data_IF_230673666909
#
_entry.id   IF_230673666909
#
_cell.length_a   1.000
_cell.length_b   1.000
_cell.length_c   1.000
_cell.angle_alpha   90.00
_cell.angle_beta   90.00
_cell.angle_gamma   90.00
#
_symmetry.space_group_name_H-M   'P 1'
#
loop_
_entity.id
_entity.type
_entity.pdbx_description
1 polymer ?
#
# COMPACT_ATOMS: atom_id res chain seq x y z
N UNK A 1 9.91 7.72 18.94
CA UNK A 1 9.17 8.49 18.91
C UNK A 1 9.57 9.99 18.87
N UNK A 2 10.34 10.76 19.80
CA UNK A 2 10.64 11.92 19.86
C UNK A 2 11.21 12.18 18.80
N UNK A 3 12.46 11.34 18.29
CA UNK A 3 12.60 11.84 16.92
C UNK A 3 11.88 11.76 15.47
N UNK A 4 10.47 10.76 15.87
CA UNK A 4 9.96 11.06 14.95
C UNK A 4 9.06 12.91 14.78
N UNK A 5 8.88 13.06 15.67
CA UNK A 5 8.42 14.26 16.01
C UNK A 5 9.26 15.35 15.47
N UNK A 6 10.24 15.27 15.88
CA UNK A 6 11.69 16.10 14.90
C UNK A 6 11.59 16.56 13.24
N UNK A 7 10.73 15.29 12.54
CA UNK A 7 10.22 15.63 11.10
C UNK A 7 9.74 16.78 10.73
N UNK A 8 9.06 17.61 11.78
CA UNK A 8 8.11 19.08 11.83
C UNK A 8 6.92 18.44 11.51
N UNK A 9 6.07 19.96 10.95
CA UNK A 9 4.75 19.23 10.41
C UNK A 9 4.48 19.78 9.07
N UNK A 10 3.51 18.95 8.64
CA UNK A 10 2.63 18.22 9.38
C UNK A 10 3.24 16.64 9.85
N UNK A 11 2.77 15.92 10.78
CA UNK A 11 4.08 15.10 11.40
C UNK A 11 3.71 13.69 11.16
N UNK A 12 4.64 12.89 10.33
CA UNK A 12 4.72 12.01 10.09
C UNK A 12 3.23 10.92 11.07
N UNK A 13 3.03 10.06 9.65
CA UNK A 13 1.74 9.20 10.70
C UNK A 13 2.74 7.64 11.22
N UNK A 14 2.67 7.95 12.86
CA UNK A 14 3.31 6.75 13.71
C UNK A 14 2.56 5.48 13.65
N UNK A 15 2.73 4.40 12.86
CA UNK A 15 2.20 3.14 12.81
C UNK A 15 2.98 2.14 13.64
N UNK A 16 2.60 1.60 14.68
CA UNK A 16 3.01 0.60 15.20
C UNK A 16 2.56 -0.83 14.17
N UNK A 17 3.48 -1.61 14.29
CA UNK A 17 3.37 -2.86 13.36
C UNK A 17 3.95 -3.73 13.96
N UNK A 18 4.31 -5.43 13.24
CA UNK A 18 5.12 -6.55 13.53
C UNK A 18 4.52 -7.53 13.80
N UNK A 19 4.62 -8.47 14.72
CA UNK A 19 3.93 -9.36 14.59
C UNK A 19 2.38 -9.35 15.04
N UNK A 20 2.27 -9.64 16.52
CA UNK A 20 0.91 -8.60 16.70
C UNK A 20 1.17 -7.43 17.95
N UNK A 21 0.90 -6.50 17.41
CA UNK A 21 1.03 -5.16 18.60
C UNK A 21 0.24 -5.43 19.92
N UNK A 22 -0.82 -6.16 19.50
CA UNK A 22 -1.29 -6.52 21.27
C UNK A 22 -0.61 -7.33 21.93
N UNK A 23 0.14 -8.44 21.37
CA UNK A 23 1.14 -8.69 22.36
C UNK A 23 2.62 -8.29 23.38
N UNK A 24 2.15 -7.04 23.06
CA UNK A 24 3.26 -5.63 23.54
C UNK A 24 2.29 -5.80 25.12
N UNK A 25 2.75 -5.82 26.09
CA UNK A 25 1.96 -5.15 27.56
C UNK A 25 2.00 -3.52 27.56
N UNK A 26 2.91 -2.59 26.69
CA UNK A 26 3.43 -1.36 27.02
C UNK A 26 2.46 -0.76 25.82
N UNK A 27 1.69 -1.88 24.80
CA UNK A 27 1.07 -1.34 23.88
C UNK A 27 0.13 0.47 23.93
N UNK A 28 -0.47 0.77 25.01
CA UNK A 28 -1.20 1.31 25.58
C UNK A 28 -0.45 2.33 25.88
N UNK A 29 0.32 2.05 26.52
CA UNK A 29 1.58 2.97 26.99
C UNK A 29 2.27 4.27 25.37
N UNK A 30 2.71 3.27 24.86
CA UNK A 30 3.73 4.11 23.49
C UNK A 30 2.13 4.89 22.71
N UNK A 31 1.06 4.43 22.53
CA UNK A 31 0.32 4.99 21.74
C UNK A 31 -0.07 6.69 22.38
N UNK A 32 0.04 6.21 23.94
CA UNK A 32 -0.05 7.25 24.68
C UNK A 32 0.77 8.68 24.60
N UNK A 33 2.58 7.77 24.86
CA UNK A 33 3.40 8.85 24.24
C UNK A 33 2.98 9.74 22.75
N UNK A 34 3.06 8.76 22.20
CA UNK A 34 3.10 9.30 20.67
C UNK A 34 1.97 10.78 20.26
N UNK A 35 0.81 9.79 20.93
CA UNK A 35 0.23 11.38 20.68
C UNK A 35 0.36 12.30 21.60
N UNK A 36 1.09 12.39 22.90
CA UNK A 36 1.33 13.55 23.94
C UNK A 36 2.73 14.33 23.04
N UNK A 37 3.50 13.48 21.74
CA UNK A 37 3.94 13.94 20.88
C UNK A 37 3.73 14.86 19.60
N UNK A 38 2.50 14.85 19.94
CA UNK A 38 1.37 15.35 18.48
C UNK A 38 1.56 14.65 17.38
N UNK A 39 2.04 13.32 17.74
CA UNK A 39 2.13 12.21 16.62
C UNK A 39 0.66 11.68 15.85
N UNK A 40 0.16 11.63 14.72
CA UNK A 40 -0.99 10.77 14.57
C UNK A 40 -0.78 9.14 14.81
N UNK A 41 -1.44 8.75 15.56
CA UNK A 41 -0.91 7.42 15.90
C UNK A 41 -1.77 6.25 15.25
N UNK A 42 -1.19 5.40 14.59
CA UNK A 42 -1.95 4.04 14.14
C UNK A 42 -1.46 2.34 14.59
N UNK A 43 -2.43 1.65 14.82
CA UNK A 43 -1.76 0.36 15.28
C UNK A 43 -2.33 -1.00 14.16
N UNK A 44 -1.61 -1.74 14.20
CA UNK A 44 -1.75 -2.75 12.99
C UNK A 44 -1.92 -4.08 13.60
N UNK A 45 -2.78 -4.46 14.33
CA UNK A 45 -3.19 -5.67 14.85
C UNK A 45 -3.02 -6.68 13.85
N UNK A 46 -3.16 -8.06 14.56
CA UNK A 46 -3.57 -9.43 14.22
C UNK A 46 -5.08 -9.80 14.26
N UNK A 47 -5.52 -10.49 12.96
CA UNK A 47 -6.93 -11.39 13.72
C UNK A 47 -6.81 -12.20 14.46
N UNK A 48 -6.23 -12.25 15.63
CA UNK A 48 -5.89 -13.27 17.17
C UNK A 48 -7.40 -12.66 17.81
N UNK A 49 -7.17 -13.12 18.68
CA UNK A 49 -8.29 -13.53 20.26
C UNK A 49 -8.33 -12.21 20.86
N UNK A 50 -7.16 -11.18 20.86
CA UNK A 50 -6.56 -9.98 21.32
C UNK A 50 -7.21 -8.72 20.35
N UNK A 51 -7.74 -9.14 19.24
CA UNK A 51 -8.49 -8.10 18.99
C UNK A 51 -10.11 -8.02 19.48
N UNK A 52 -10.20 -7.54 20.49
CA UNK A 52 -11.19 -7.38 20.65
C UNK A 52 -11.77 -6.21 21.12
N UNK A 53 -13.13 -5.80 21.32
CA UNK A 53 -13.71 -4.22 21.55
C UNK A 53 -12.85 -3.92 22.89
N UNK A 54 -12.70 -4.63 24.17
CA UNK A 54 -11.72 -4.06 25.19
C UNK A 54 -10.67 -3.83 24.86
N UNK A 55 -9.81 -4.55 23.89
CA UNK A 55 -8.25 -3.97 23.65
C UNK A 55 -8.47 -2.72 22.66
N UNK A 56 -9.69 -2.68 21.67
CA UNK A 56 -9.93 -1.44 21.10
C UNK A 56 -10.30 -0.42 21.65
N UNK A 57 -11.48 -0.44 22.74
CA UNK A 57 -11.88 0.88 23.68
C UNK A 57 -10.31 1.20 24.08
N UNK A 58 -9.46 0.48 24.85
CA UNK A 58 -8.47 0.94 25.64
C UNK A 58 -7.40 1.60 24.60
N UNK A 59 -7.63 1.04 22.85
CA UNK A 59 -6.65 1.50 22.23
C UNK A 59 -6.68 3.00 21.79
N UNK A 60 -8.25 3.11 21.61
CA UNK A 60 -8.88 4.33 21.52
C UNK A 60 -8.36 5.68 22.35
N UNK A 61 -8.89 5.13 23.93
CA UNK A 61 -8.56 5.77 24.86
C UNK A 61 -7.30 6.78 25.20
N UNK A 62 -6.31 5.11 25.06
CA UNK A 62 -4.83 5.91 24.19
C UNK A 62 -4.22 6.73 23.47
N UNK A 63 -5.42 7.02 22.64
CA UNK A 63 -5.17 7.88 21.79
C UNK A 63 -4.95 7.82 20.14
N UNK A 64 -5.29 6.30 19.95
CA UNK A 64 -5.18 5.93 18.74
C UNK A 64 -5.96 6.51 17.48
N UNK A 65 -5.67 6.91 16.15
CA UNK A 65 -6.76 7.71 14.94
C UNK A 65 -7.21 6.55 14.58
N UNK A 66 -6.58 5.68 14.00
CA UNK A 66 -6.88 4.53 13.22
C UNK A 66 -6.06 3.03 13.48
N UNK A 67 -6.88 1.96 12.96
CA UNK A 67 -5.84 1.06 12.80
C UNK A 67 -5.94 0.15 11.46
N UNK A 68 -4.88 -0.87 11.29
CA UNK A 68 -5.03 -1.12 9.62
C UNK A 68 -5.49 -2.91 10.00
N UNK A 69 -6.27 -3.82 9.48
CA UNK A 69 -6.42 -5.08 9.42
C UNK A 69 -6.06 -5.38 8.30
N UNK A 70 -6.30 -6.56 8.48
CA UNK A 70 -5.50 -7.15 7.18
C UNK A 70 -6.59 -7.83 6.58
N UNK A 71 -7.07 -8.63 5.33
CA UNK A 71 -8.19 -9.19 4.73
C UNK A 71 -8.06 -9.28 3.43
N UNK A 72 -7.34 -11.06 2.99
CA UNK A 72 -7.28 -11.17 1.85
C UNK A 72 -8.30 -11.96 1.10
N UNK A 73 -9.01 -12.01 1.88
CA UNK A 73 -10.23 -12.72 0.91
C UNK A 73 -11.92 -12.32 1.66
N UNK A 74 -12.51 -12.09 0.72
CA UNK A 74 -14.16 -11.48 1.04
C UNK A 74 -14.58 -13.23 1.78
N UNK A 75 -14.56 -14.54 1.89
CA UNK A 75 -15.11 -15.31 2.47
C UNK A 75 -14.02 -15.98 3.70
N UNK A 76 -14.30 -16.48 4.75
CA UNK A 76 -13.44 -17.28 6.24
C UNK A 76 -12.60 -18.35 5.33
N UNK A 77 -13.27 -19.10 3.96
CA UNK A 77 -12.61 -20.05 3.58
C UNK A 77 -10.90 -19.47 3.12
N UNK A 78 -11.22 -18.47 2.28
CA UNK A 78 -10.48 -17.85 1.49
C UNK A 78 -9.09 -17.38 2.26
N UNK A 79 -9.86 -16.11 2.94
CA UNK A 79 -8.58 -15.11 4.19
C UNK A 79 -7.96 -16.50 5.04
N UNK A 80 -9.20 -17.17 6.15
CA UNK A 80 -8.41 -18.40 6.55
C UNK A 80 -7.49 -19.39 6.08
N UNK A 81 -7.68 -19.77 5.04
CA UNK A 81 -6.97 -20.48 3.99
C UNK A 81 -5.58 -19.81 3.60
N UNK A 82 -6.27 -18.16 3.40
CA UNK A 82 -4.45 -17.65 2.96
C UNK A 82 -3.16 -17.56 4.33
N UNK A 83 -4.51 -17.04 5.10
CA UNK A 83 -3.48 -16.55 6.38
C UNK A 83 -3.14 -18.12 7.31
N UNK A 84 -3.36 -19.66 7.12
CA UNK A 84 -3.41 -20.76 7.62
C UNK A 84 -3.59 -20.86 9.10
N UNK A 85 -5.00 -19.62 9.38
CA UNK A 85 -5.42 -19.78 10.66
C UNK A 85 -6.90 -19.34 10.87
N UNK A 86 -7.40 -20.12 10.99
CA UNK A 86 -8.92 -20.85 11.04
C UNK A 86 -9.42 -19.23 12.08
N UNK A 87 -10.53 -18.92 11.70
CA UNK A 87 -11.35 -18.13 12.13
C UNK A 87 -10.68 -16.77 12.47
N UNK A 88 -9.94 -16.12 11.35
CA UNK A 88 -9.11 -14.99 11.53
C UNK A 88 -10.22 -14.39 10.89
N UNK A 89 -11.11 -14.71 9.62
CA UNK A 89 -11.85 -13.83 9.32
C UNK A 89 -13.00 -13.43 10.49
N UNK A 90 -13.70 -14.29 10.83
CA UNK A 90 -14.99 -13.85 11.24
C UNK A 90 -14.06 -12.76 12.51
N UNK A 91 -12.80 -13.01 13.25
CA UNK A 91 -11.96 -11.81 14.21
C UNK A 91 -11.82 -10.71 13.45
N UNK A 92 -11.65 -10.67 12.33
CA UNK A 92 -11.04 -9.04 11.87
C UNK A 92 -12.15 -8.70 11.12
N UNK A 93 -13.50 -9.09 10.67
CA UNK A 93 -14.48 -8.45 10.43
C UNK A 93 -15.80 -8.16 11.82
N UNK A 94 -15.31 -8.59 12.76
CA UNK A 94 -16.25 -8.67 14.50
C UNK A 94 -15.31 -7.28 14.58
N UNK A 95 -13.92 -7.06 14.73
CA UNK A 95 -12.78 -6.36 15.27
C UNK A 95 -13.19 -4.93 14.20
N UNK A 96 -13.07 -4.98 13.04
CA UNK A 96 -13.86 -4.22 12.17
C UNK A 96 -14.55 -2.97 12.32
N UNK A 97 -16.05 -4.11 12.41
CA UNK A 97 -17.18 -3.43 13.25
C UNK A 97 -16.81 -2.53 14.35
N UNK A 98 -16.53 -3.26 15.49
CA UNK A 98 -16.20 -2.89 16.82
C UNK A 98 -15.34 -1.51 16.61
N UNK A 99 -14.55 -1.68 15.69
CA UNK A 99 -13.62 -0.21 15.86
C UNK A 99 -14.26 0.74 15.30
N UNK A 100 -14.65 0.89 14.27
CA UNK A 100 -15.61 1.41 13.44
C UNK A 100 -16.75 2.21 14.59
N UNK A 101 -17.27 1.30 15.25
CA UNK A 101 -18.65 2.09 16.12
C UNK A 101 -17.78 2.77 17.46
N UNK A 102 -16.59 2.19 17.80
CA UNK A 102 -15.87 3.32 18.52
C UNK A 102 -15.47 4.39 18.09
N UNK A 103 -15.24 4.72 16.85
CA UNK A 103 -15.23 6.27 15.91
C UNK A 103 -13.56 5.73 15.94
N UNK A 104 -12.81 4.66 15.42
CA UNK A 104 -11.30 4.61 14.88
C UNK A 104 -12.04 4.58 13.44
N UNK A 105 -10.81 5.02 12.86
CA UNK A 105 -10.25 4.91 11.43
C UNK A 105 -10.24 3.61 11.49
N UNK A 106 -10.76 2.85 10.13
CA UNK A 106 -9.91 1.55 9.75
C UNK A 106 -9.41 1.62 8.32
N UNK A 107 -8.33 0.83 8.10
CA UNK A 107 -7.81 0.72 6.69
C UNK A 107 -7.93 -0.78 6.66
N UNK A 108 -8.04 -1.39 5.50
CA UNK A 108 -7.91 -2.71 5.31
C UNK A 108 -6.87 -2.90 4.26
N UNK A 109 -6.14 -4.11 4.29
CA UNK A 109 -5.12 -4.57 3.91
C UNK A 109 -5.66 -6.07 3.36
N UNK A 110 -5.21 -6.09 1.78
CA UNK A 110 -5.25 -7.04 1.28
C UNK A 110 -3.98 -7.43 0.09
N UNK A 111 -3.26 -8.97 0.27
CA UNK A 111 -2.46 -9.00 -0.02
C UNK A 111 -2.94 -9.89 -1.44
N UNK A 112 -2.65 -9.66 -2.49
CA UNK A 112 -3.05 -9.98 -3.82
C UNK A 112 -1.94 -10.87 -4.94
N UNK A 113 -2.75 -11.87 -4.73
CA UNK A 113 -1.54 -13.28 -5.33
C UNK A 113 -2.72 -13.78 -6.05
N UNK A 114 -2.52 -15.01 -7.06
CA UNK A 114 -3.08 -15.83 -7.93
C UNK A 114 -4.43 -16.65 -7.28
N UNK A 115 -4.01 -16.94 -5.93
CA UNK A 115 -5.12 -17.34 -5.10
C UNK A 115 -6.13 -16.11 -4.13
N UNK A 116 -6.09 -14.85 -4.22
CA UNK A 116 -6.65 -13.89 -3.83
C UNK A 116 -7.46 -12.94 -4.40
N UNK A 117 -6.76 -13.13 -6.03
CA UNK A 117 -6.97 -11.91 -6.93
C UNK A 117 -8.51 -11.77 -7.75
N UNK A 118 -8.91 -12.98 -7.69
CA UNK A 118 -10.56 -13.06 -7.90
C UNK A 118 -11.31 -12.76 -6.75
N UNK A 119 -11.37 -12.49 -5.20
CA UNK A 119 -11.88 -12.33 -4.42
C UNK A 119 -11.83 -10.29 -4.37
N UNK A 120 -11.14 -9.66 -5.16
CA UNK A 120 -10.90 -8.49 -5.27
C UNK A 120 -12.32 -7.76 -4.98
N UNK A 121 -13.24 -8.07 -6.08
CA UNK A 121 -14.87 -7.46 -6.32
C UNK A 121 -15.44 -7.40 -4.86
N UNK A 122 -15.27 -8.62 -4.36
CA UNK A 122 -15.98 -8.85 -3.01
C UNK A 122 -15.67 -8.23 -2.02
N UNK A 123 -14.59 -8.26 -1.82
CA UNK A 123 -13.73 -6.88 -0.68
C UNK A 123 -14.07 -6.07 -1.06
N UNK A 124 -14.28 -5.50 -2.11
CA UNK A 124 -14.51 -4.29 -2.54
C UNK A 124 -16.17 -4.05 -1.77
N UNK A 125 -16.57 -4.32 -1.83
CA UNK A 125 -18.19 -5.02 -1.55
C UNK A 125 -18.19 -4.97 0.20
N UNK A 126 -17.36 -5.14 0.90
CA UNK A 126 -17.41 -5.26 2.07
C UNK A 126 -16.37 -4.38 2.58
N UNK A 127 -15.68 -3.54 2.14
CA UNK A 127 -15.02 -2.54 2.27
C UNK A 127 -15.91 -1.09 2.16
N UNK A 128 -17.24 -1.22 0.95
CA UNK A 128 -18.25 -0.45 1.21
C UNK A 128 -19.19 -0.61 1.97
N UNK A 129 -19.51 -1.60 2.56
CA UNK A 129 -20.69 -2.13 3.60
C UNK A 129 -20.12 -1.53 4.46
N UNK A 130 -19.00 -2.07 5.52
CA UNK A 130 -18.54 -1.96 6.50
C UNK A 130 -17.44 -0.93 6.57
N UNK A 131 -17.91 0.27 5.53
CA UNK A 131 -17.02 1.56 5.57
C UNK A 131 -15.47 1.71 5.52
N UNK A 132 -14.43 1.19 5.24
CA UNK A 132 -13.28 1.53 5.31
C UNK A 132 -12.35 3.00 4.98
N UNK A 133 -12.14 3.58 5.95
CA UNK A 133 -11.00 4.65 5.47
C UNK A 133 -10.25 4.61 4.30
N UNK A 134 -9.92 3.57 3.55
CA UNK A 134 -9.12 3.14 2.79
C UNK A 134 -8.95 1.87 2.39
N UNK A 135 -8.93 1.18 1.20
CA UNK A 135 -8.50 -0.52 1.26
C UNK A 135 -7.39 -0.19 0.76
N UNK A 136 -6.18 -0.60 0.83
CA UNK A 136 -4.60 -1.00 0.33
C UNK A 136 -4.73 -2.26 -0.09
N UNK A 137 -4.67 -2.41 -1.31
CA UNK A 137 -4.11 -3.86 -2.29
C UNK A 137 -2.34 -3.50 -2.24
N UNK A 138 -1.85 -4.50 -1.64
CA UNK A 138 -0.59 -5.49 -1.06
C UNK A 138 -0.46 -5.96 -2.67
N UNK A 139 0.54 -5.90 -3.41
CA UNK A 139 1.29 -6.49 -4.81
C UNK A 139 2.57 -7.41 -3.93
N UNK A 140 2.06 -8.52 -4.35
CA UNK A 140 3.56 -9.28 -3.04
C UNK A 140 4.87 -8.86 -3.32
N UNK A 141 5.76 -8.74 -2.20
CA UNK A 141 6.94 -8.78 -2.43
C UNK A 141 7.75 -9.77 -1.78
N UNK A 142 8.49 -10.99 -2.60
CA UNK A 142 8.71 -12.51 -2.64
C UNK A 142 9.89 -12.24 -1.13
N UNK A 143 9.25 -12.35 0.04
CA UNK A 143 10.33 -11.78 1.04
C UNK A 143 9.51 -12.83 2.80
N UNK A 144 9.97 -13.59 3.05
CA UNK A 144 9.68 -14.27 4.39
C UNK A 144 8.74 -15.47 3.66
N UNK A 145 7.72 -15.64 4.17
CA UNK A 145 6.64 -16.48 3.59
C UNK A 145 5.87 -16.24 2.47
N UNK A 146 6.34 -15.08 1.90
CA UNK A 146 5.79 -14.36 0.55
C UNK A 146 6.55 -14.91 -0.41
N UNK A 147 7.67 -15.56 -0.23
CA UNK A 147 8.26 -16.36 -1.24
C UNK A 147 7.74 -17.99 -2.05
N UNK A 148 6.53 -18.45 -0.75
CA UNK A 148 5.93 -19.65 -0.94
C UNK A 148 4.43 -19.11 -1.53
N UNK A 149 4.14 -18.05 -2.08
CA UNK A 149 2.74 -17.36 -2.78
C UNK A 149 3.31 -17.43 -3.82
N UNK A 150 2.09 -17.63 -4.87
CA UNK A 150 1.90 -17.61 -6.17
C UNK A 150 1.92 -15.95 -6.69
N UNK A 151 2.86 -15.01 -7.07
CA UNK A 151 2.89 -13.65 -7.34
C UNK A 151 2.34 -13.95 -8.98
N UNK A 152 0.82 -12.88 -9.24
CA UNK A 152 0.28 -12.53 -10.12
C UNK A 152 2.00 -12.84 -11.27
N UNK A 153 1.44 -12.50 -12.75
CA UNK A 153 2.25 -12.04 -13.59
C UNK A 153 2.46 -10.42 -14.14
N UNK A 154 3.27 -10.14 -14.60
CA UNK A 154 3.42 -8.66 -14.73
C UNK A 154 2.10 -7.88 -15.91
N UNK A 155 1.09 -9.14 -16.35
CA UNK A 155 -0.27 -8.72 -17.39
C UNK A 155 -1.01 -9.05 -16.55
N UNK A 156 -1.16 -10.01 -15.30
CA UNK A 156 -1.86 -10.35 -14.83
C UNK A 156 -2.10 -8.37 -13.77
N UNK A 157 -0.59 -8.15 -13.07
CA UNK A 157 -0.56 -7.18 -12.15
C UNK A 157 -0.99 -5.87 -12.96
N UNK A 158 -0.98 -5.95 -14.45
CA UNK A 158 -1.44 -4.83 -15.40
C UNK A 158 -3.40 -4.43 -14.79
N UNK A 159 -3.83 -5.65 -15.04
CA UNK A 159 -5.34 -6.08 -14.92
C UNK A 159 -5.80 -5.32 -14.24
N UNK A 160 -5.31 -6.42 -12.48
CA UNK A 160 -5.21 -5.77 -10.98
C UNK A 160 -5.59 -4.19 -11.46
N UNK A 161 -4.45 -3.62 -11.60
CA UNK A 161 -4.16 -1.91 -11.32
C UNK A 161 -5.29 -1.47 -11.72
N UNK A 162 -5.36 -1.53 -13.01
CA UNK A 162 -6.82 -1.32 -13.71
C UNK A 162 -7.94 -1.23 -13.54
N UNK A 163 -8.37 -2.24 -12.78
CA UNK A 163 -9.57 -2.90 -11.82
C UNK A 163 -9.55 -1.65 -10.49
N UNK A 164 -8.53 -1.74 -10.13
CA UNK A 164 -7.90 -0.91 -9.01
C UNK A 164 -8.14 0.84 -8.89
N UNK A 165 -7.90 1.01 -10.11
CA UNK A 165 -8.34 2.29 -10.85
C UNK A 165 -9.93 2.33 -11.09
N UNK A 166 -10.71 1.40 -11.26
CA UNK A 166 -12.35 1.83 -11.40
C UNK A 166 -12.82 1.93 -10.09
N UNK A 167 -12.41 0.61 -9.23
CA UNK A 167 -12.57 0.55 -7.46
C UNK A 167 -12.49 1.88 -7.03
N UNK A 168 -11.58 2.66 -7.36
CA UNK A 168 -11.28 3.97 -6.75
C UNK A 168 -12.67 5.09 -6.64
N UNK A 169 -13.63 4.73 -7.93
CA UNK A 169 -14.73 5.76 -7.57
C UNK A 169 -16.10 4.91 -6.91
N UNK A 170 -15.42 3.72 -6.11
CA UNK A 170 -16.33 3.03 -5.37
C UNK A 170 -15.92 3.53 -3.88
N UNK A 171 -14.75 3.63 -3.66
CA UNK A 171 -13.81 3.49 -2.14
C UNK A 171 -12.95 3.82 -2.46
N UNK A 172 -12.45 4.76 -0.80
CA UNK A 172 -11.09 5.44 -0.90
C UNK A 172 -9.65 4.04 -1.27
N UNK A 173 -9.20 4.11 -2.52
CA UNK A 173 -8.27 2.90 -2.71
C UNK A 173 -7.01 3.65 -3.00
N UNK A 174 -5.83 2.49 -2.69
CA UNK A 174 -4.30 3.41 -3.05
C UNK A 174 -3.51 1.40 -2.88
N UNK A 175 -2.68 0.92 -3.73
CA UNK A 175 -1.55 0.23 -4.02
C UNK A 175 -0.25 0.41 -2.98
N UNK A 176 -0.08 -1.08 -2.20
CA UNK A 176 1.35 -1.15 -1.26
C UNK A 176 1.92 -1.86 -2.53
N UNK A 177 3.37 -1.33 -2.04
CA UNK A 177 4.00 -2.24 -3.17
C UNK A 177 4.03 -2.14 -5.25
N UNK A 178 3.01 -1.28 -5.29
CA UNK A 178 2.20 -1.34 -7.00
C UNK A 178 2.51 0.04 -7.42
N UNK A 179 3.46 0.78 -7.17
CA UNK A 179 4.04 2.13 -7.57
C UNK A 179 3.87 2.19 -8.87
N UNK A 180 3.75 1.35 -9.69
CA UNK A 180 3.12 1.49 -11.09
C UNK A 180 1.69 1.89 -11.63
N UNK A 181 1.14 1.69 -10.55
CA UNK A 181 -0.21 2.43 -10.09
C UNK A 181 -0.72 3.54 -10.27
N UNK A 182 0.73 4.15 -10.22
CA UNK A 182 0.40 5.87 -10.98
C UNK A 182 0.28 6.08 -11.98
N UNK A 183 1.34 5.37 -13.16
CA UNK A 183 1.38 4.81 -14.87
C UNK A 183 -0.18 4.87 -15.08
N UNK A 184 -0.75 3.72 -14.53
CA UNK A 184 -1.79 3.39 -14.96
C UNK A 184 -2.94 4.73 -14.24
N UNK A 185 -2.99 5.04 -13.57
CA UNK A 185 -3.57 6.78 -13.23
C UNK A 185 -3.91 7.61 -14.09
N UNK A 186 -2.77 7.88 -14.95
CA UNK A 186 -2.16 8.28 -15.65
C UNK A 186 -2.62 8.23 -17.25
N UNK A 187 -2.27 7.26 -17.51
CA UNK A 187 -2.64 6.86 -18.59
C UNK A 187 -3.86 6.96 -18.54
N UNK A 188 -4.72 6.11 -17.70
CA UNK A 188 -6.47 6.02 -17.98
C UNK A 188 -7.33 7.30 -17.82
N UNK A 189 -6.29 8.50 -17.42
CA UNK A 189 -6.88 9.83 -17.33
C UNK A 189 -6.63 10.73 -18.87
N UNK A 190 -5.25 10.08 -19.19
CA UNK A 190 -5.62 10.97 -20.74
C UNK A 190 -6.07 9.97 -21.55
N UNK A 191 -6.72 9.11 -21.37
CA UNK A 191 -7.73 8.15 -22.49
C UNK A 191 -8.90 8.14 -21.98
N UNK A 192 -9.25 9.13 -20.75
CA UNK A 192 -10.82 9.08 -20.49
C UNK A 192 -10.72 10.81 -21.48
N UNK A 193 -10.13 11.51 -21.24
CA UNK A 193 -10.12 12.90 -21.44
C UNK A 193 -10.20 12.91 -23.06
N UNK A 194 -9.56 11.76 -23.95
CA UNK A 194 -9.78 11.83 -25.42
C UNK A 194 -11.07 10.96 -25.84
N UNK A 195 -11.56 10.33 -24.67
CA UNK A 195 -12.77 9.58 -24.73
C UNK A 195 -12.42 8.33 -25.76
N UNK A 196 -11.33 7.70 -25.58
CA UNK A 196 -10.48 6.26 -25.98
C UNK A 196 -11.01 5.23 -24.92
N UNK A 197 -11.71 3.97 -25.75
CA UNK A 197 -11.60 3.26 -25.04
C UNK A 197 -9.97 2.24 -24.45
N UNK A 198 -10.12 2.69 -23.22
CA UNK A 198 -9.35 1.86 -22.47
C UNK A 198 -8.70 0.14 -22.57
N UNK A 199 -9.82 -0.27 -22.64
CA UNK A 199 -9.57 -2.19 -22.78
C UNK A 199 -8.57 -2.50 -23.81
N UNK A 200 -8.88 -1.64 -25.30
CA UNK A 200 -8.32 -2.01 -26.00
C UNK A 200 -6.92 -1.15 -26.29
N UNK A 201 -7.10 -0.06 -25.89
CA UNK A 201 -5.58 0.97 -25.92
C UNK A 201 -4.57 0.15 -25.04
N UNK A 202 -5.24 -0.53 -23.64
CA UNK A 202 -3.97 -0.84 -22.90
C UNK A 202 -3.90 -1.86 -22.78
N UNK A 203 -4.87 -3.35 -23.94
CA UNK A 203 -4.84 -4.21 -24.71
C UNK A 203 -4.72 -5.15 -23.34
N UNK A 204 -5.69 -4.91 -21.91
CA UNK A 204 -5.97 -5.51 -20.70
C UNK A 204 -6.92 -7.04 -21.10
N UNK A 205 -6.51 -7.59 -20.29
CA UNK A 205 -6.45 -8.96 -20.53
C UNK A 205 -7.78 -9.58 -19.84
N UNK A 206 -8.04 -10.90 -19.95
CA UNK A 206 -9.68 -11.58 -19.28
C UNK A 206 -9.65 -11.35 -18.15
N UNK A 207 -8.62 -11.74 -16.76
CA UNK A 207 -8.49 -11.05 -15.64
C UNK A 207 -8.80 -9.47 -15.38
N UNK A 208 -8.65 -8.60 -16.06
CA UNK A 208 -9.41 -7.23 -15.45
C UNK A 208 -11.45 -7.05 -16.45
N UNK A 209 -10.94 -8.12 -17.36
CA UNK A 209 -12.65 -7.71 -17.99
C UNK A 209 -13.46 -8.76 -17.09
N UNK A 210 -13.41 -9.69 -16.08
CA UNK A 210 -13.71 -10.52 -14.97
C UNK A 210 -14.07 -9.61 -13.90
N UNK A 211 -13.04 -9.28 -13.54
CA UNK A 211 -12.96 -7.95 -12.43
C UNK A 211 -13.88 -7.20 -12.18
N UNK A 212 -13.72 -6.49 -13.74
CA UNK A 212 -14.94 -5.01 -14.09
C UNK A 212 -16.34 -5.64 -14.32
N UNK A 213 -16.70 -6.78 -14.97
CA UNK A 213 -18.06 -7.23 -15.23
C UNK A 213 -18.17 -7.19 -13.76
N UNK A 214 -17.74 -7.95 -12.69
CA UNK A 214 -18.27 -8.21 -11.09
C UNK A 214 -18.29 -6.57 -10.44
N UNK A 215 -17.85 -5.88 -11.10
CA UNK A 215 -17.75 -3.85 -10.36
C UNK A 215 -18.93 -3.79 -11.24
N UNK A 216 -18.73 -3.83 -12.21
CA UNK A 216 -20.45 -2.98 -12.13
C UNK A 216 -21.83 -3.54 -12.43
N UNK A 217 -21.89 -5.05 -11.35
CA UNK A 217 -22.88 -5.54 -10.39
C UNK A 217 -23.19 -4.35 -9.33
N UNK A 218 -21.82 -3.84 -8.37
CA UNK A 218 -22.60 -2.68 -7.34
C UNK A 218 -23.18 -1.73 -7.68
N UNK A 219 -23.22 -1.29 -9.10
CA UNK A 219 -23.79 -0.36 -9.37
C UNK A 219 -23.15 1.00 -9.72
N UNK A 220 -23.41 2.27 -9.86
CA UNK A 220 -23.04 3.59 -10.42
C UNK A 220 -22.80 4.13 -8.79
N UNK A 221 -21.54 4.81 -8.91
CA UNK A 221 -21.32 5.80 -7.42
C UNK A 221 -20.77 6.83 -8.13
N UNK A 222 -20.94 8.11 -7.57
CA UNK A 222 -20.46 9.69 -7.84
C UNK A 222 -19.52 9.72 -6.79
N UNK A 223 -18.22 9.38 -6.66
CA UNK A 223 -17.20 9.41 -6.28
C UNK A 223 -16.13 9.86 -6.81
N UNK A 224 -15.24 11.06 -6.94
CA UNK A 224 -14.35 11.06 -7.08
C UNK A 224 -12.98 10.31 -6.74
N UNK A 225 -12.42 9.60 -7.36
CA UNK A 225 -11.15 8.99 -7.24
C UNK A 225 -10.01 10.45 -6.30
N UNK A 226 -9.23 9.48 -5.58
CA UNK A 226 -8.27 9.74 -4.86
C UNK A 226 -7.46 10.01 -5.51
N UNK A 227 -6.04 10.98 -5.73
CA UNK A 227 -4.66 10.55 -6.30
C UNK A 227 -4.02 9.53 -5.67
N UNK A 228 -3.07 8.92 -6.75
CA UNK A 228 -2.44 8.14 -5.90
C UNK A 228 -1.07 8.87 -4.78
N UNK A 229 -0.73 8.25 -3.69
CA UNK A 229 0.09 8.86 -3.19
C UNK A 229 1.79 8.53 -3.64
N UNK A 230 2.14 9.43 -3.57
CA UNK A 230 3.58 9.82 -4.01
C UNK A 230 4.72 9.03 -3.05
N UNK A 231 4.74 8.13 -2.47
CA UNK A 231 5.22 7.07 -1.43
C UNK A 231 6.14 5.81 -2.37
N UNK A 232 7.34 5.73 -1.40
CA UNK A 232 7.93 4.57 -1.95
C UNK A 232 9.06 3.97 -1.12
N UNK A 233 9.56 3.09 -0.88
CA UNK A 233 11.40 2.46 -0.29
C UNK A 233 11.69 3.84 0.20
N UNK A 234 12.12 4.38 1.05
CA UNK A 234 13.00 5.01 1.37
C UNK A 234 12.66 7.05 0.71
N UNK A 235 11.02 6.98 0.37
CA UNK A 235 11.18 8.24 -0.39
C UNK A 235 9.46 8.15 0.75
N UNK A 236 8.98 9.10 1.57
CA UNK A 236 7.56 9.49 1.98
C UNK A 236 7.52 8.36 3.38
N UNK A 237 8.76 7.11 3.07
CA UNK A 237 8.53 6.06 4.10
C UNK A 237 9.82 5.55 5.02
N UNK A 238 9.74 5.47 5.94
CA UNK A 238 10.54 4.30 6.85
C UNK A 238 9.85 3.44 7.60
N UNK A 239 10.98 2.18 7.86
CA UNK A 239 10.83 1.42 8.92
C UNK A 239 11.76 1.01 9.78
N UNK A 240 11.60 1.54 11.26
CA UNK A 240 12.56 1.38 12.13
C UNK A 240 11.93 -0.11 12.53
N UNK A 241 13.06 -1.43 12.92
CA UNK A 241 12.97 -2.25 13.47
C UNK A 241 12.57 -2.15 15.18
N UNK A 242 12.57 -3.56 15.85
CA UNK A 242 12.31 -3.66 17.47
C UNK A 242 13.82 -3.86 17.44
N UNK A 243 14.58 -3.48 17.35
CA UNK A 243 16.05 -3.58 18.11
C UNK A 243 16.82 -1.85 17.07
N UNK A 244 15.72 -1.12 16.81
CA UNK A 244 16.27 0.05 16.71
C UNK A 244 16.90 0.59 15.27
N UNK A 245 17.28 -0.84 14.35
CA UNK A 245 17.83 -1.15 12.75
C UNK A 245 16.82 -0.20 11.72
N UNK A 246 16.92 0.78 10.85
CA UNK A 246 16.62 1.89 10.06
C UNK A 246 16.51 1.30 8.77
N UNK A 247 15.39 0.90 8.37
CA UNK A 247 15.62 0.64 6.88
C UNK A 247 14.45 1.23 5.91
N UNK A 248 14.60 1.39 4.50
CA UNK A 248 13.76 1.92 3.77
C UNK A 248 12.21 1.54 3.50
N UNK A 249 12.37 -0.06 4.13
CA UNK A 249 11.08 -0.48 3.79
C UNK A 249 11.09 -1.79 4.67
N UNK A 250 9.62 -2.19 5.24
CA UNK A 250 9.71 -3.80 5.98
C UNK A 250 9.92 -4.81 5.07
N UNK A 251 9.95 -4.89 3.67
CA UNK A 251 10.53 -5.90 2.80
C UNK A 251 11.82 -5.44 2.19
N UNK A 252 12.46 -4.36 2.54
CA UNK A 252 13.65 -4.44 1.94
C UNK A 252 14.67 -4.12 3.46
N UNK A 253 15.24 -4.89 3.33
CA UNK A 253 16.12 -5.44 4.85
C UNK A 253 17.73 -5.00 4.94
N UNK A 254 17.52 -3.87 4.13
CA UNK A 254 19.19 -3.00 3.80
C UNK A 254 19.37 -2.26 5.30
N UNK A 255 20.29 -2.02 5.90
CA UNK A 255 19.91 -1.19 6.98
C UNK A 255 20.54 0.36 6.62
N UNK A 256 19.97 1.27 6.90
CA UNK A 256 20.42 2.37 6.66
C UNK A 256 21.48 3.35 7.72
N UNK A 257 20.87 2.63 8.80
CA UNK A 257 21.36 3.10 10.21
C UNK A 257 20.93 2.31 11.81
N UNK A 258 21.32 2.99 12.87
CA UNK A 258 20.26 2.99 13.89
C UNK A 258 19.86 4.20 14.81
N UNK A 259 18.84 3.93 15.01
CA UNK A 259 18.04 5.17 16.32
C UNK A 259 19.07 5.43 17.60
N UNK A 260 19.47 4.53 17.60
CA UNK A 260 20.34 4.37 18.69
C UNK A 260 22.03 5.23 19.05
N UNK A 261 22.24 5.36 17.97
CA UNK A 261 23.86 5.90 17.06
C UNK A 261 23.49 6.75 16.81
N UNK A 262 22.47 7.58 15.56
CA UNK A 262 22.08 8.49 14.79
C UNK A 262 20.69 8.79 15.31
N UNK A 263 20.25 10.31 14.37
CA UNK A 263 18.99 10.27 15.11
C UNK A 263 17.88 9.97 13.78
N UNK A 264 16.80 9.43 13.97
CA UNK A 264 16.12 9.05 12.46
C UNK A 264 16.30 10.01 11.13
N UNK A 265 15.98 11.33 12.01
CA UNK A 265 15.83 12.13 10.44
C UNK A 265 17.24 12.69 9.71
N UNK A 266 18.33 12.30 10.64
CA UNK A 266 19.50 12.12 9.91
C UNK A 266 20.24 11.16 8.94
N UNK A 267 19.66 10.02 9.73
CA UNK A 267 19.34 8.17 9.04
C UNK A 267 18.36 8.78 7.48
N UNK A 268 17.67 9.43 7.68
CA UNK A 268 16.26 9.93 6.46
C UNK A 268 16.75 10.74 5.83
N UNK A 269 17.69 11.31 5.98
CA UNK A 269 17.48 12.58 5.04
C UNK A 269 19.09 12.34 5.03
N UNK A 270 20.76 11.86 5.51
CA UNK A 270 21.57 11.94 4.65
C UNK A 270 22.06 10.83 4.31
N UNK A 271 21.59 9.36 4.68
CA UNK A 271 21.96 8.00 4.68
C UNK A 271 22.29 7.57 2.92
N UNK A 272 23.41 7.52 2.51
CA UNK A 272 23.52 7.26 1.32
C UNK A 272 22.05 6.37 0.58
N UNK A 273 21.92 5.30 1.33
CA UNK A 273 20.89 4.18 0.65
C UNK A 273 19.28 5.17 0.32
N UNK A 274 19.04 6.33 1.58
CA UNK A 274 18.01 6.39 1.70
C UNK A 274 18.29 8.14 -0.01
N UNK A 275 18.76 8.28 0.25
CA UNK A 275 19.43 9.64 -0.64
C UNK A 275 19.45 8.81 -2.06
N UNK A 276 20.24 7.42 -2.35
CA UNK A 276 20.13 6.75 -3.85
C UNK A 276 18.67 6.74 -4.15
N UNK A 277 17.71 5.71 -3.01
CA UNK A 277 16.67 5.46 -3.35
C UNK A 277 15.73 6.70 -3.88
N UNK A 278 15.82 8.25 -3.78
CA UNK A 278 15.09 9.04 -4.65
C UNK A 278 15.70 9.76 -5.60
N UNK A 279 16.83 9.22 -5.67
CA UNK A 279 17.55 9.84 -7.08
C UNK A 279 17.06 8.85 -8.18
N UNK A 280 15.92 9.34 -8.51
CA UNK A 280 15.49 8.06 -9.98
C UNK A 280 16.82 8.14 -11.29
N UNK A 281 17.86 9.04 -11.41
CA UNK A 281 18.95 8.81 -12.37
C UNK A 281 19.61 7.42 -12.20
N UNK A 282 19.45 6.59 -10.62
CA UNK A 282 19.87 5.94 -10.69
C UNK A 282 19.35 4.40 -10.97
N UNK A 283 17.99 4.87 -11.60
CA UNK A 283 17.25 3.26 -11.84
C UNK A 283 17.92 2.89 -12.87
N UNK A 284 17.50 1.62 -13.31
CA UNK A 284 18.36 0.42 -14.08
C UNK A 284 16.71 -0.16 -14.92
N UNK A 285 17.33 -0.66 -16.24
CA UNK A 285 16.74 -1.33 -16.97
C UNK A 285 15.51 -0.66 -17.50
N UNK A 286 14.35 -1.12 -17.61
CA UNK A 286 13.38 -0.33 -18.24
C UNK A 286 12.38 0.81 -17.44
N UNK A 287 12.94 1.00 -15.81
CA UNK A 287 12.77 1.46 -15.15
C UNK A 287 13.46 3.26 -15.29
N UNK A 288 14.88 2.73 -15.64
CA UNK A 288 15.85 4.21 -15.70
C UNK A 288 15.25 4.73 -16.76
N UNK A 289 14.59 4.04 -18.05
CA UNK A 289 14.79 4.73 -19.35
C UNK A 289 13.07 5.03 -19.71
N UNK A 290 12.30 4.54 -18.68
CA UNK A 290 10.91 5.12 -18.28
C UNK A 290 10.59 7.02 -18.37
N UNK A 291 9.59 7.06 -19.23
CA UNK A 291 9.19 8.05 -18.69
C UNK A 291 8.42 8.46 -17.60
N UNK A 292 7.86 7.44 -16.91
CA UNK A 292 7.19 7.68 -16.10
C UNK A 292 7.97 7.54 -14.80
N UNK A 293 9.55 7.46 -14.47
CA UNK A 293 10.35 7.23 -13.72
C UNK A 293 10.09 8.44 -12.53
N UNK A 294 10.13 9.43 -13.06
CA UNK A 294 9.87 10.43 -11.80
C UNK A 294 9.14 10.79 -11.07
N UNK A 295 7.46 9.64 -11.81
CA UNK A 295 6.32 9.61 -10.66
C UNK A 295 6.24 8.10 -10.15
N UNK A 296 6.72 7.30 -10.92
CA UNK A 296 6.47 5.84 -10.36
C UNK A 296 7.80 5.28 -10.00
N UNK A 297 8.70 4.88 -10.90
CA UNK A 297 9.92 4.26 -9.55
C UNK A 297 10.07 2.59 -9.96
N UNK A 298 8.84 2.03 -9.87
CA UNK A 298 8.68 1.12 -9.67
C UNK A 298 8.70 0.51 -8.23
N UNK A 299 8.20 -0.78 -7.58
CA UNK A 299 8.75 -0.90 -6.41
C UNK A 299 10.03 -1.30 -5.93
N UNK A 300 10.95 -0.52 -5.38
CA UNK A 300 12.42 -0.65 -4.95
C UNK A 300 12.04 -2.04 -4.24
N UNK A 301 11.34 -2.30 -3.38
CA UNK A 301 11.49 -3.36 -2.48
C UNK A 301 11.14 -4.54 -3.05
N UNK A 302 10.56 -5.07 -3.82
CA UNK A 302 10.24 -6.00 -5.11
C UNK A 302 11.34 -6.32 -6.09
N UNK A 303 12.34 -5.32 -6.39
CA UNK A 303 13.46 -5.04 -7.60
C UNK A 303 14.33 -5.63 -6.76
N UNK A 304 14.55 -5.19 -5.56
CA UNK A 304 15.70 -5.96 -4.18
C UNK A 304 15.15 -7.32 -4.35
N UNK A 305 14.10 -7.27 -3.58
CA UNK A 305 13.68 -9.19 -3.27
C UNK A 305 14.12 -9.79 -4.50
N UNK A 306 13.93 -9.59 -6.20
CA UNK A 306 13.87 -10.42 -6.89
C UNK A 306 15.92 -10.46 -7.37
N UNK A 307 15.98 -9.13 -7.43
CA UNK A 307 17.50 -9.05 -8.23
C UNK A 307 18.75 -9.13 -7.14
N UNK A 308 18.38 -8.96 -5.82
CA UNK A 308 19.28 -8.35 -4.96
C UNK A 308 19.81 -6.44 -5.08
N UNK A 309 19.21 -5.82 -6.29
CA UNK A 309 19.58 -4.62 -6.21
C UNK A 309 18.47 -3.78 -6.82
N UNK A 310 18.40 -2.72 -5.45
CA UNK A 310 16.81 -1.79 -4.83
C UNK A 310 17.22 -0.61 -6.23
N UNK A 311 17.79 -0.49 -7.24
CA UNK A 311 18.01 0.44 -8.73
C UNK A 311 17.24 -0.63 -9.84
N UNK A 312 16.88 -1.72 -9.41
CA UNK A 312 16.91 -2.35 -10.83
C UNK A 312 15.54 -2.13 -11.45
N UNK A 313 14.55 -2.66 -12.39
CA UNK A 313 13.70 -2.67 -12.91
C UNK A 313 12.89 -3.15 -11.82
N UNK A 314 11.20 -2.95 -12.42
CA UNK A 314 10.07 -3.06 -11.48
C UNK A 314 9.74 -5.06 -12.46
N UNK A 315 9.38 -5.79 -11.56
CA UNK A 315 9.38 -7.23 -12.30
C UNK A 315 7.99 -7.27 -12.74
N UNK A 316 7.02 -6.96 -12.26
CA UNK A 316 6.04 -7.08 -12.03
C UNK A 316 4.96 -6.27 -13.22
N UNK A 317 6.18 -4.93 -13.62
CA UNK A 317 5.29 -3.96 -14.55
C UNK A 317 5.70 -4.54 -16.06
N UNK A 318 4.64 -4.75 -16.98
CA UNK A 318 4.95 -5.10 -18.34
C UNK A 318 5.32 -3.90 -19.31
N UNK A 319 4.83 -2.54 -18.82
CA UNK A 319 4.83 -1.50 -19.58
C UNK A 319 6.25 -1.41 -20.00
N UNK A 320 6.38 -1.17 -21.51
CA UNK A 320 8.28 -1.02 -22.09
C UNK A 320 7.87 0.92 -22.50
N UNK A 321 9.20 1.32 -22.18
CA UNK A 321 9.32 2.53 -22.05
C UNK A 321 8.68 3.37 -23.73
N UNK A 322 8.16 4.23 -23.52
CA UNK A 322 7.58 4.61 -24.91
C UNK A 322 6.14 3.86 -25.70
N UNK A 323 6.12 2.83 -25.04
CA UNK A 323 4.88 2.02 -25.81
C UNK A 323 3.21 2.60 -25.72
N UNK A 324 2.83 3.54 -24.80
CA UNK A 324 2.15 4.18 -24.97
C UNK A 324 1.30 4.95 -25.83
N UNK A 325 0.43 4.63 -26.77
CA UNK A 325 0.17 5.24 -27.84
C UNK A 325 -0.32 7.07 -27.91
N UNK A 326 -0.50 7.39 -27.23
CA UNK A 326 -1.09 8.98 -26.54
C UNK A 326 0.45 9.50 -26.29
N UNK A 327 1.86 9.45 -26.59
CA UNK A 327 2.92 10.46 -25.40
C UNK A 327 2.79 11.52 -25.61
N UNK A 328 2.24 12.34 -26.93
CA UNK A 328 2.32 13.63 -26.66
C UNK A 328 1.44 14.57 -25.85
N UNK A 329 0.48 13.72 -25.54
CA UNK A 329 -0.75 13.86 -24.64
C UNK A 329 -0.32 13.39 -23.16
N UNK A 330 0.18 12.40 -22.99
CA UNK A 330 1.43 12.20 -21.28
C UNK A 330 1.71 12.70 -21.28
N UNK A 331 2.77 13.15 -22.21
CA UNK A 331 3.67 14.18 -22.17
C UNK A 331 3.66 15.88 -21.28
N UNK A 332 2.39 16.34 -21.92
CA UNK A 332 1.56 17.69 -21.30
C UNK A 332 0.93 17.17 -19.91
N UNK A 333 0.51 16.05 -19.90
CA UNK A 333 -0.36 15.71 -18.38
C UNK A 333 1.17 15.42 -17.25
N UNK A 334 2.12 15.02 -17.71
CA UNK A 334 3.37 14.89 -16.75
C UNK A 334 3.92 16.24 -15.66
N UNK A 335 4.00 17.00 -16.40
CA UNK A 335 4.33 18.23 -15.10
C UNK A 335 3.29 18.88 -14.39
N UNK A 336 2.00 18.11 -14.64
CA UNK A 336 1.00 18.89 -13.52
C UNK A 336 0.83 17.81 -12.60
N UNK A 337 1.12 16.40 -12.17
CA UNK A 337 1.35 15.50 -11.54
C UNK A 337 2.13 15.41 -10.24
N UNK A 338 3.63 15.91 -10.69
CA UNK A 338 4.92 16.52 -10.08
C UNK A 338 4.99 17.27 -8.77
N UNK A 339 3.75 17.99 -8.77
CA UNK A 339 3.40 19.51 -8.24
C UNK A 339 1.99 19.55 -7.35
N UNK A 340 1.40 18.48 -7.48
CA UNK A 340 0.46 17.91 -6.38
C UNK A 340 1.17 17.70 -4.90
N UNK A 341 1.89 18.42 -3.85
CA UNK A 341 2.25 18.49 -2.66
C UNK A 341 1.71 18.10 -1.66
#
# INVERSE_FOLDING_TARGET
MSQVADFGKPAPIFIITGGDPFERADIYELVRRGKELGLPMAVSPSGTPKLSRESLTKLKDAGASAISLSLDGASAEVHDGFRRVPGTFDRTITGWREARELGLRVQINSTVTKSTVHELPDLLRLVIELGAMTWSAFLLVPTGRGTELDALTPRETEDVLNFLYDAGTFAPVKTTEGHHFRRVVMEREVLADLGVDHVEALGLGSLYQDLAARLAEIGPVDRKRRPPLHVNAGNGFVFVSHVGTVHPSGFMPIAAGDVREQTLTDIYRESPLFLGLRDTSRLEGRCGKCEFAGICGGSRSRAYAVSGDPYGEEPLCPYEPGSFPYQHELALALPNMGNAR
#
